data_IF_775361094267
#
_entry.id   IF_775361094267
#
_cell.length_a   1.000
_cell.length_b   1.000
_cell.length_c   1.000
_cell.angle_alpha   90.00
_cell.angle_beta   90.00
_cell.angle_gamma   90.00
#
_symmetry.space_group_name_H-M   'P 1'
#
loop_
_entity.id
_entity.type
_entity.pdbx_description
1 polymer ?
#
# COMPACT_ATOMS: atom_id res chain seq x y z
N UNK A 1 1.76 -14.89 0.05
CA UNK A 1 0.72 -15.10 -0.05
C UNK A 1 -0.40 -15.21 1.04
N UNK A 2 -1.40 -14.43 1.59
CA UNK A 2 -2.24 -14.45 2.56
C UNK A 2 -3.22 -15.38 2.55
N UNK A 3 -3.30 -15.92 4.17
CA UNK A 3 -3.81 -16.64 4.76
C UNK A 3 -4.89 -16.47 5.85
N UNK A 4 -6.55 -16.39 5.09
CA UNK A 4 -7.43 -16.16 6.49
C UNK A 4 -7.52 -17.55 7.71
N UNK A 5 -8.12 -17.11 8.28
CA UNK A 5 -8.36 -18.23 9.28
C UNK A 5 -10.23 -18.72 8.49
N UNK A 6 -10.08 -19.94 8.46
CA UNK A 6 -11.16 -20.51 7.18
C UNK A 6 -12.26 -20.89 8.77
N UNK A 7 -13.56 -20.83 8.52
CA UNK A 7 -14.49 -21.48 9.21
C UNK A 7 -14.56 -22.80 9.07
N UNK A 8 -15.07 -23.33 10.10
CA UNK A 8 -15.61 -25.22 10.34
C UNK A 8 -16.06 -26.11 8.78
N UNK A 9 -16.80 -25.38 8.14
CA UNK A 9 -17.20 -25.42 6.83
C UNK A 9 -16.38 -25.21 5.88
N UNK A 10 -15.09 -24.41 6.16
CA UNK A 10 -13.94 -24.39 5.01
C UNK A 10 -14.81 -23.58 3.53
N UNK A 11 -15.46 -23.05 4.08
CA UNK A 11 -16.50 -21.86 3.35
C UNK A 11 -16.02 -20.78 3.08
N UNK A 12 -15.78 -19.88 4.29
CA UNK A 12 -15.53 -18.74 4.46
C UNK A 12 -14.29 -18.29 5.15
N UNK A 13 -13.59 -16.64 5.38
CA UNK A 13 -13.13 -16.77 6.33
C UNK A 13 -13.52 -16.31 7.83
N UNK A 14 -12.99 -16.08 8.73
CA UNK A 14 -14.05 -16.10 10.26
C UNK A 14 -12.65 -14.58 10.47
N UNK A 15 -13.55 -13.69 10.02
CA UNK A 15 -12.79 -12.51 10.29
C UNK A 15 -12.79 -12.07 12.12
N UNK A 16 -11.43 -11.32 12.43
CA UNK A 16 -10.85 -11.40 13.97
C UNK A 16 -9.98 -11.17 14.00
N UNK A 17 -9.28 -9.98 14.77
CA UNK A 17 -8.05 -9.54 15.32
C UNK A 17 -7.30 -10.85 15.32
N UNK A 18 -6.12 -10.88 14.80
CA UNK A 18 -4.85 -11.95 15.06
C UNK A 18 -5.29 -13.40 14.01
N UNK A 19 -6.30 -13.32 13.02
CA UNK A 19 -6.97 -14.57 12.59
C UNK A 19 -6.59 -14.06 11.58
N UNK A 20 -5.27 -14.82 10.65
CA UNK A 20 -4.65 -14.82 9.52
C UNK A 20 -3.02 -14.78 9.21
N UNK A 21 -2.92 -14.95 8.76
CA UNK A 21 -0.49 -15.07 8.09
C UNK A 21 -0.55 -14.31 6.99
N UNK A 22 0.52 -14.15 6.42
CA UNK A 22 1.29 -13.96 5.23
C UNK A 22 2.75 -14.76 5.50
N UNK A 23 2.81 -15.76 4.22
CA UNK A 23 3.93 -16.18 3.47
C UNK A 23 4.71 -15.88 2.24
N UNK A 24 5.85 -15.75 2.35
CA UNK A 24 6.57 -15.58 0.88
C UNK A 24 7.14 -17.33 0.59
N UNK A 25 6.88 -16.85 -1.10
CA UNK A 25 7.34 -18.17 -1.68
C UNK A 25 8.06 -17.70 -2.42
N UNK A 26 9.19 -18.67 -3.07
CA UNK A 26 9.85 -18.48 -4.28
C UNK A 26 9.28 -19.25 -5.81
N UNK A 27 9.40 -18.58 -6.91
CA UNK A 27 8.60 -19.28 -8.13
C UNK A 27 8.63 -20.35 -7.80
N UNK A 28 9.44 -21.34 -7.41
CA UNK A 28 8.92 -22.61 -7.35
C UNK A 28 7.90 -22.94 -6.54
N UNK A 29 7.55 -22.97 -5.57
CA UNK A 29 6.42 -22.77 -4.29
C UNK A 29 7.30 -22.96 -2.77
N UNK A 30 8.24 -22.90 -3.13
CA UNK A 30 9.19 -22.91 -1.95
C UNK A 30 8.91 -21.80 -0.50
N UNK A 31 8.41 -22.60 0.40
CA UNK A 31 8.30 -21.38 1.60
C UNK A 31 10.19 -20.93 1.78
N UNK A 32 9.23 -19.69 1.30
CA UNK A 32 11.17 -18.29 2.10
C UNK A 32 10.96 -18.13 3.33
N UNK A 33 10.10 -17.67 3.91
CA UNK A 33 9.79 -17.79 5.13
C UNK A 33 8.22 -16.55 5.58
N UNK A 34 7.69 -17.15 7.05
CA UNK A 34 6.73 -16.47 7.13
C UNK A 34 7.18 -15.10 7.20
N UNK A 35 5.97 -13.94 6.84
CA UNK A 35 6.49 -12.61 6.66
C UNK A 35 5.41 -12.15 7.57
N UNK A 36 4.18 -12.00 8.33
CA UNK A 36 3.97 -12.16 9.49
C UNK A 36 3.05 -12.97 9.99
N UNK A 37 2.65 -13.14 11.01
CA UNK A 37 1.48 -13.99 11.87
C UNK A 37 0.44 -13.09 12.72
N UNK A 38 -0.94 -13.44 13.31
CA UNK A 38 -1.45 -13.16 14.11
C UNK A 38 -1.43 -11.19 14.14
N UNK A 39 -1.21 -10.75 15.37
CA UNK A 39 -1.20 -9.37 15.59
C UNK A 39 -2.00 -8.45 14.83
N UNK A 40 -1.58 -7.87 14.21
CA UNK A 40 -2.14 -6.73 13.08
C UNK A 40 -3.12 -7.13 12.04
N UNK A 41 -2.99 -8.83 11.74
CA UNK A 41 -3.73 -9.38 10.43
C UNK A 41 -5.45 -9.53 10.96
N UNK A 42 -6.08 -9.74 10.38
CA UNK A 42 -7.71 -9.55 10.44
C UNK A 42 -8.23 -9.70 8.92
N UNK A 43 -8.09 -11.43 8.72
CA UNK A 43 -8.70 -12.01 7.45
C UNK A 43 -7.87 -11.14 6.45
N UNK A 44 -6.04 -11.53 6.41
CA UNK A 44 -5.49 -10.55 5.28
C UNK A 44 -5.45 -11.17 3.74
N UNK A 45 -5.78 -10.10 2.64
CA UNK A 45 -6.35 -10.61 1.75
C UNK A 45 -5.38 -9.59 0.69
N UNK A 46 -5.54 -8.95 0.74
CA UNK A 46 -4.33 -8.28 -0.57
C UNK A 46 -3.14 -7.47 -0.03
N UNK A 47 -1.99 -7.64 -0.66
CA UNK A 47 -0.91 -7.30 -0.50
C UNK A 47 0.25 -6.51 -2.20
N UNK A 48 0.60 -5.52 -1.79
CA UNK A 48 1.40 -4.51 -2.59
C UNK A 48 2.70 -4.06 -2.03
N UNK A 49 3.90 -4.23 -2.78
CA UNK A 49 4.74 -3.60 -2.11
C UNK A 49 4.88 -2.58 -2.90
N UNK A 50 5.08 -1.38 -1.54
CA UNK A 50 5.37 0.19 -2.12
C UNK A 50 6.58 0.07 -3.10
N UNK A 51 6.27 1.24 -3.87
CA UNK A 51 7.26 1.22 -4.69
C UNK A 51 8.40 2.62 -3.96
N UNK A 52 9.42 3.36 -4.60
CA UNK A 52 9.76 4.40 -4.18
C UNK A 52 9.68 5.50 -4.16
N UNK A 53 8.36 5.67 -4.93
CA UNK A 53 7.83 6.92 -4.78
C UNK A 53 6.66 7.30 -3.55
N UNK A 54 6.93 5.78 -3.13
CA UNK A 54 5.20 6.13 -2.47
C UNK A 54 5.56 6.83 -0.81
N UNK A 55 6.33 7.56 -0.51
CA UNK A 55 6.47 8.66 0.56
C UNK A 55 7.32 7.59 1.45
N UNK A 56 6.73 7.71 3.12
CA UNK A 56 7.43 7.08 4.14
C UNK A 56 7.53 5.51 4.10
N UNK A 57 6.66 4.81 3.27
CA UNK A 57 6.39 3.68 3.26
C UNK A 57 6.99 3.13 1.81
N UNK A 58 8.08 3.84 1.06
CA UNK A 58 8.36 3.44 -0.15
C UNK A 58 9.66 1.85 0.65
N UNK A 59 9.30 1.16 -0.18
CA UNK A 59 10.00 -0.24 -0.14
C UNK A 59 9.30 -1.03 0.64
N UNK A 60 7.72 -0.85 1.53
CA UNK A 60 7.47 -1.34 2.73
C UNK A 60 6.37 -2.42 2.16
N UNK A 61 5.75 -3.30 2.84
CA UNK A 61 5.04 -4.17 2.20
C UNK A 61 3.49 -3.99 2.80
N UNK A 62 2.62 -3.61 2.07
CA UNK A 62 1.23 -3.41 2.54
C UNK A 62 0.42 -4.34 2.13
N UNK A 63 -0.20 -4.69 3.39
CA UNK A 63 -1.31 -6.00 3.95
C UNK A 63 -2.84 -5.08 3.82
N UNK A 64 -3.57 -5.59 3.35
CA UNK A 64 -5.04 -5.28 3.41
C UNK A 64 -5.51 -6.14 4.29
N UNK A 65 -6.22 -5.88 4.99
CA UNK A 65 -7.06 -6.71 5.99
C UNK A 65 -8.17 -6.76 5.26
N UNK A 66 -9.24 -7.84 4.86
CA UNK A 66 -10.54 -8.07 4.40
C UNK A 66 -11.78 -7.67 5.21
N UNK A 67 -11.20 -8.28 6.72
CA UNK A 67 -11.96 -8.46 8.30
C UNK A 67 -12.31 -6.93 8.48
N UNK A 68 -11.16 -5.90 8.78
CA UNK A 68 -11.24 -4.80 9.38
C UNK A 68 -11.29 -3.62 8.12
N UNK A 69 -10.79 -3.39 7.49
CA UNK A 69 -10.78 -3.04 5.71
C UNK A 69 -9.47 -2.14 5.93
N UNK A 70 -8.66 -2.37 6.94
CA UNK A 70 -7.17 -1.47 7.32
C UNK A 70 -5.98 -1.94 6.45
N UNK A 71 -5.39 -1.01 6.12
CA UNK A 71 -4.14 -1.53 5.40
C UNK A 71 -2.83 -0.96 6.28
N UNK A 72 -2.42 -2.11 6.72
CA UNK A 72 -1.10 -2.39 7.48
C UNK A 72 0.20 -2.31 6.87
N UNK A 73 1.04 -1.97 7.29
CA UNK A 73 2.77 -1.53 6.78
C UNK A 73 3.64 -2.66 7.25
N UNK A 74 4.27 -3.45 7.14
CA UNK A 74 5.14 -4.34 7.36
C UNK A 74 6.30 -3.80 6.48
N UNK A 75 7.50 -3.31 7.24
CA UNK A 75 8.91 -3.22 7.25
C UNK A 75 9.73 -4.47 6.24
N UNK A 76 9.92 -4.77 5.35
CA UNK A 76 11.17 -6.06 5.28
C UNK A 76 12.23 -5.70 5.91
N UNK A 77 12.82 -4.32 5.61
CA UNK A 77 14.25 -4.51 6.31
C UNK A 77 14.41 -5.16 7.75
N UNK A 78 13.37 -4.80 8.74
CA UNK A 78 13.12 -5.24 10.22
C UNK A 78 12.31 -6.23 10.61
N UNK A 79 13.32 -6.92 11.09
CA UNK A 79 12.58 -8.04 11.82
C UNK A 79 12.20 -8.01 12.94
N UNK A 80 11.26 -9.04 13.56
CA UNK A 80 10.80 -9.36 14.81
C UNK A 80 11.84 -10.50 15.34
N UNK A 81 11.97 -10.46 16.95
CA UNK A 81 12.05 -11.60 17.17
C UNK A 81 12.39 -12.91 16.42
N UNK A 82 10.86 -13.32 16.31
CA UNK A 82 10.71 -14.65 15.31
C UNK A 82 10.77 -14.73 13.74
N UNK A 83 11.21 -13.63 13.12
CA UNK A 83 11.89 -13.52 12.22
C UNK A 83 10.73 -12.89 11.06
N UNK A 84 9.83 -12.61 11.49
CA UNK A 84 9.23 -11.88 10.58
C UNK A 84 9.23 -10.26 10.44
N UNK A 85 8.10 -9.54 9.44
CA UNK A 85 8.73 -8.52 9.45
C UNK A 85 8.00 -7.61 10.50
N UNK A 86 8.30 -6.59 10.71
CA UNK A 86 8.07 -5.79 11.91
C UNK A 86 6.78 -4.35 11.02
N UNK A 87 5.79 -4.82 11.78
CA UNK A 87 4.58 -3.76 11.47
C UNK A 87 4.74 -2.41 12.24
N UNK A 88 4.85 -1.53 11.27
CA UNK A 88 5.56 -0.18 11.53
C UNK A 88 4.24 0.69 11.17
N UNK A 89 3.22 0.50 11.30
CA UNK A 89 2.14 1.39 11.28
C UNK A 89 0.79 0.98 10.34
N UNK A 90 -0.02 1.42 10.04
CA UNK A 90 -0.89 1.97 9.16
C UNK A 90 -1.02 3.05 7.90
N UNK A 91 -2.04 2.87 6.94
CA UNK A 91 -2.27 3.98 6.02
C UNK A 91 -3.15 4.93 6.48
N UNK A 92 -3.47 6.13 6.87
CA UNK A 92 -4.11 7.00 7.24
C UNK A 92 -4.02 7.93 5.97
N UNK A 93 -5.13 8.62 5.98
CA UNK A 93 -5.82 9.85 5.29
C UNK A 93 -5.11 10.66 5.59
N UNK A 94 -5.64 12.31 4.37
CA UNK A 94 -4.54 13.44 5.02
C UNK A 94 -5.52 14.02 6.22
N UNK A 95 -6.60 13.54 6.62
CA UNK A 95 -6.75 13.67 8.11
C UNK A 95 -6.24 13.38 9.04
N UNK A 96 -5.85 12.26 8.78
CA UNK A 96 -4.62 11.58 9.83
C UNK A 96 -5.10 10.07 10.75
N UNK A 97 -6.50 9.79 10.40
CA UNK A 97 -7.34 8.87 10.39
C UNK A 97 -6.54 7.88 9.81
N UNK A 98 -6.78 6.18 10.52
CA UNK A 98 -6.61 5.62 9.44
C UNK A 98 -7.58 5.52 8.10
N UNK A 99 -7.07 4.96 7.04
CA UNK A 99 -7.84 4.41 6.16
C UNK A 99 -8.57 3.10 6.49
N UNK A 100 -9.82 3.32 6.02
CA UNK A 100 -10.48 1.98 6.58
C UNK A 100 -11.87 1.60 5.46
N UNK A 101 -11.33 0.86 4.55
CA UNK A 101 -12.28 0.29 3.38
C UNK A 101 -13.63 -0.89 3.47
N UNK A 102 -14.65 -1.12 3.72
CA UNK A 102 -14.81 -1.95 4.09
C UNK A 102 -15.07 -3.17 3.19
N UNK A 103 -14.71 -4.70 3.63
CA UNK A 103 -14.36 -5.54 3.07
C UNK A 103 -13.15 -5.52 1.72
N UNK A 104 -12.59 -4.84 2.02
CA UNK A 104 -11.31 -5.11 1.23
C UNK A 104 -10.15 -5.92 0.96
N UNK A 105 -10.49 -6.16 -0.68
CA UNK A 105 -9.75 -6.92 -1.18
C UNK A 105 -8.49 -7.20 -1.90
N UNK A 106 -8.71 -6.52 -3.00
CA UNK A 106 -7.24 -6.42 -3.73
C UNK A 106 -6.60 -5.71 -3.58
N UNK A 107 -5.30 -5.24 -3.35
CA UNK A 107 -4.32 -3.98 -3.55
C UNK A 107 -3.52 -4.18 -5.14
N UNK A 108 -3.12 -3.36 -6.04
CA UNK A 108 -2.21 -3.14 -6.93
C UNK A 108 -1.96 -1.58 -7.15
N UNK A 109 -0.28 -1.75 -7.02
CA UNK A 109 0.07 -0.28 -7.82
C UNK A 109 -0.05 -0.04 -8.90
N UNK A 110 0.06 1.03 -10.03
CA UNK A 110 -0.35 1.13 -10.80
C UNK A 110 1.29 1.41 -11.83
N UNK A 111 1.11 1.12 -13.14
CA UNK A 111 2.52 0.73 -13.84
C UNK A 111 2.83 1.57 -14.73
N UNK A 112 2.19 2.55 -14.57
CA UNK A 112 1.91 3.92 -15.68
C UNK A 112 3.41 4.99 -15.60
N UNK A 113 4.53 5.58 -15.88
CA UNK A 113 5.17 6.30 -16.15
C UNK A 113 5.02 7.91 -16.33
N UNK A 114 3.47 8.12 -16.53
CA UNK A 114 2.65 9.26 -17.04
C UNK A 114 1.42 9.41 -16.27
N UNK A 115 1.11 10.74 -16.12
CA UNK A 115 -0.81 11.20 -15.67
C UNK A 115 -1.71 10.40 -17.04
N UNK A 116 -1.31 10.11 -18.11
CA UNK A 116 -2.27 9.52 -19.29
C UNK A 116 -2.35 8.02 -19.83
N UNK A 117 -0.91 7.33 -18.61
CA UNK A 117 -0.71 6.28 -18.56
C UNK A 117 -2.73 5.11 -17.71
N UNK A 118 -2.70 4.30 -19.08
CA UNK A 118 -4.32 3.69 -18.62
C UNK A 118 -4.38 3.09 -17.71
N UNK A 119 -3.17 2.54 -17.09
CA UNK A 119 -2.92 1.62 -15.80
C UNK A 119 -2.51 2.38 -14.63
N UNK A 120 -2.42 4.24 -15.01
CA UNK A 120 -2.60 4.36 -13.46
C UNK A 120 -1.08 4.91 -13.26
N UNK A 121 -0.30 5.73 -12.19
CA UNK A 121 0.90 6.15 -11.97
C UNK A 121 1.59 5.13 -11.00
N UNK A 122 2.86 4.65 -10.55
CA UNK A 122 3.41 4.13 -9.85
C UNK A 122 3.18 4.08 -8.35
N UNK A 123 2.62 5.48 -8.12
CA UNK A 123 2.41 5.76 -6.56
C UNK A 123 1.11 5.82 -6.84
N UNK A 124 0.53 5.05 -7.35
CA UNK A 124 -0.98 5.31 -7.33
C UNK A 124 -1.43 3.85 -7.15
N UNK A 125 -1.69 3.33 -5.56
CA UNK A 125 -2.36 2.30 -4.96
C UNK A 125 -3.92 2.37 -5.04
N UNK A 126 -4.06 0.71 -6.34
CA UNK A 126 -5.04 1.07 -6.44
C UNK A 126 -5.80 -0.37 -5.49
N UNK A 127 -7.29 -0.47 -5.14
CA UNK A 127 -7.93 -1.23 -4.50
C UNK A 127 -8.85 -1.59 -4.75
N UNK A 128 -9.35 -2.73 -4.93
CA UNK A 128 -11.13 -3.40 -4.75
C UNK A 128 -11.94 -3.91 -3.33
N UNK A 129 -13.16 -3.32 -3.05
CA UNK A 129 -13.89 -3.99 -1.97
C UNK A 129 -15.44 -4.49 -2.28
N UNK A 130 -15.58 -5.31 -1.45
CA UNK A 130 -17.29 -5.84 -1.53
C UNK A 130 -17.72 -4.95 0.02
N UNK A 131 -18.37 -3.68 0.05
CA UNK A 131 -19.21 -3.07 0.98
C UNK A 131 -20.69 -3.75 0.94
N UNK A 132 -21.37 -3.56 2.21
CA UNK A 132 -22.36 -3.98 2.31
C UNK A 132 -22.67 -5.32 2.22
N UNK A 133 -21.40 -6.21 3.12
CA UNK A 133 -21.40 -7.42 2.93
C UNK A 133 -21.13 -8.40 1.04
N UNK A 134 -20.35 -7.81 0.64
CA UNK A 134 -20.26 -8.08 -0.70
C UNK A 134 -21.32 -7.76 -2.14
N UNK A 135 -22.47 -7.17 -1.91
CA UNK A 135 -23.65 -7.16 -2.28
C UNK A 135 -22.75 -5.87 -3.30
N UNK A 136 -22.39 -4.83 -3.28
CA UNK A 136 -21.83 -4.08 -4.02
C UNK A 136 -20.35 -4.26 -4.12
N UNK A 137 -19.61 -4.10 -5.33
CA UNK A 137 -18.53 -4.03 -5.97
C UNK A 137 -17.90 -2.59 -5.77
N UNK A 138 -16.61 -2.10 -4.87
CA UNK A 138 -16.19 -0.94 -4.81
C UNK A 138 -14.85 -0.75 -5.57
N UNK A 139 -14.05 -0.12 -6.32
CA UNK A 139 -12.82 0.34 -7.15
C UNK A 139 -12.49 1.17 -6.76
N UNK A 140 -11.29 1.83 -6.44
CA UNK A 140 -11.28 2.86 -5.89
C UNK A 140 -9.32 3.34 -6.06
N UNK A 141 -8.63 4.32 -5.47
CA UNK A 141 -7.31 4.57 -5.56
C UNK A 141 -7.10 5.17 -4.23
N UNK A 142 -5.52 5.09 -3.87
CA UNK A 142 -5.23 5.66 -2.69
C UNK A 142 -3.84 6.86 -3.33
N UNK A 143 -3.43 7.60 -3.27
CA UNK A 143 -2.13 8.56 -3.78
C UNK A 143 -1.26 9.54 -2.60
N UNK A 144 -0.20 8.90 -2.39
CA UNK A 144 0.06 9.62 -1.25
C UNK A 144 0.47 11.33 -1.72
N UNK A 145 -0.40 12.21 -0.56
CA UNK A 145 -0.19 13.54 -0.32
C UNK A 145 0.99 13.62 0.23
N UNK A 146 2.14 14.37 -0.14
CA UNK A 146 3.07 15.14 0.93
C UNK A 146 2.39 16.22 1.65
N UNK A 147 2.99 16.47 3.32
CA UNK A 147 2.83 16.90 3.99
C UNK A 147 2.47 18.42 3.36
N UNK A 148 1.66 19.33 4.12
CA UNK A 148 1.41 20.69 3.48
C UNK A 148 3.09 21.97 2.80
N UNK A 149 4.09 21.60 4.21
CA UNK A 149 5.09 22.18 4.08
C UNK A 149 5.79 21.44 3.14
N UNK A 150 5.89 20.06 3.07
CA UNK A 150 6.80 19.81 1.59
C UNK A 150 6.73 19.98 0.11
N UNK A 151 5.32 19.98 0.22
CA UNK A 151 4.28 20.65 -1.08
C UNK A 151 5.10 21.91 -1.30
N UNK A 152 5.02 23.00 -0.95
CA UNK A 152 5.65 24.52 -1.05
C UNK A 152 6.94 24.43 -1.11
N UNK A 153 8.08 23.59 -0.99
CA UNK A 153 9.36 23.66 -1.10
C UNK A 153 9.60 22.77 -2.14
N UNK A 154 8.65 21.91 -2.54
CA UNK A 154 9.00 21.34 -4.17
C UNK A 154 8.12 21.97 -5.02
N UNK A 155 6.91 23.03 -5.22
CA UNK A 155 6.78 24.02 -5.87
C UNK A 155 8.05 25.07 -6.01
N UNK A 156 8.31 25.48 -4.86
CA UNK A 156 9.37 26.92 -4.68
C UNK A 156 10.53 25.99 -5.84
N UNK A 157 10.86 24.71 -5.83
CA UNK A 157 12.27 24.46 -6.36
C UNK A 157 11.74 24.28 -7.73
N UNK A 158 10.35 23.56 -8.06
CA UNK A 158 10.25 23.66 -9.31
C UNK A 158 10.21 25.08 -10.01
N UNK A 159 9.83 26.10 -9.54
CA UNK A 159 9.53 27.28 -10.28
C UNK A 159 10.91 27.77 -10.37
N UNK A 160 11.90 27.40 -9.30
CA UNK A 160 13.35 28.20 -9.51
C UNK A 160 14.00 27.43 -11.13
N UNK A 161 13.84 26.13 -11.05
CA UNK A 161 14.20 24.96 -11.60
C UNK A 161 14.06 25.62 -13.16
N UNK A 162 12.59 26.22 -13.64
CA UNK A 162 11.75 26.82 -15.12
C UNK A 162 12.45 27.84 -15.04
N UNK A 163 12.36 29.15 -13.59
CA UNK A 163 13.10 30.23 -13.95
C UNK A 163 14.56 30.53 -14.57
N UNK A 164 15.51 29.37 -13.83
CA UNK A 164 16.27 29.36 -14.32
C UNK A 164 16.88 28.98 -16.06
N UNK A 165 15.86 27.63 -16.12
CA UNK A 165 16.02 27.52 -17.72
C UNK A 165 15.46 28.14 -18.68
N UNK A 166 14.52 29.50 -18.33
CA UNK A 166 14.71 30.58 -19.11
C UNK A 166 15.05 31.83 -18.94
N UNK A 167 16.29 31.79 -18.09
CA UNK A 167 17.51 32.69 -17.85
C UNK A 167 18.99 32.18 -18.87
N UNK A 168 18.90 31.21 -19.19
CA UNK A 168 19.54 30.26 -20.00
C UNK A 168 19.95 31.23 -21.34
N UNK A 169 20.92 32.68 -21.31
CA UNK A 169 21.60 32.53 -22.94
C UNK A 169 21.02 33.01 -24.08
N UNK A 170 20.95 34.43 -23.66
CA UNK A 170 21.38 35.13 -24.87
C UNK A 170 22.99 35.46 -25.24
N UNK A 171 23.37 35.02 -26.05
CA UNK A 171 24.34 34.92 -26.96
C UNK A 171 24.21 36.13 -27.96
N UNK A 172 24.94 37.51 -27.58
CA UNK A 172 24.34 38.32 -28.83
C UNK A 172 26.12 38.19 -29.51
N UNK A 173 25.82 38.38 -31.32
CA UNK A 173 27.36 38.24 -31.86
C UNK A 173 27.24 39.63 -32.58
#
# INVERSE_FOLDING_TARGET
>A
MTYALQDADRHDDVAGPGNGFVDAYDTSGNLIRRVASAGELNSPWGLALAPADFGRFSGDLLVGNFGDGRIHVFDPAQLTFDGEFEAIGLLHSAAGKPVQIDRLWALQFGHGTSATSANGLTNTLFFTAGPSDEEHGLFGSLVNVPPPGKQRWQNMMSERSESLKTRGVRIDQ
#
